data_IF_866568287687
#
_entry.id   IF_866568287687
#
_cell.length_a   1.000
_cell.length_b   1.000
_cell.length_c   1.000
_cell.angle_alpha   90.00
_cell.angle_beta   90.00
_cell.angle_gamma   90.00
#
_symmetry.space_group_name_H-M   'P 1'
#
loop_
_entity.id
_entity.type
_entity.pdbx_description
1 polymer ?
#
# COMPACT_ATOMS: atom_id res chain seq x y z
N UNK A 1 7.28 7.61 3.53
CA UNK A 1 6.26 7.15 4.42
C UNK A 1 5.42 6.85 2.65
N UNK A 2 4.85 5.68 2.77
CA UNK A 2 3.86 5.56 1.82
C UNK A 2 2.19 5.93 1.85
N UNK A 3 1.81 6.94 1.22
CA UNK A 3 0.31 6.60 1.46
C UNK A 3 -0.48 6.11 0.50
N UNK A 4 -1.76 4.94 0.24
CA UNK A 4 -2.43 4.87 -0.76
C UNK A 4 -4.02 5.54 -0.04
N UNK A 5 -4.37 6.37 -1.54
CA UNK A 5 -5.86 6.38 -1.15
C UNK A 5 -6.55 5.94 -1.82
N UNK A 6 -8.20 5.41 -1.16
CA UNK A 6 -9.11 4.56 -1.66
C UNK A 6 -10.23 5.61 -2.49
N UNK A 7 -10.50 5.42 -3.77
CA UNK A 7 -11.51 5.96 -3.93
C UNK A 7 -12.54 4.92 -5.07
N UNK A 8 -13.91 5.41 -5.25
CA UNK A 8 -14.97 4.53 -5.81
C UNK A 8 -15.56 5.74 -6.15
N UNK A 9 -15.59 5.58 -8.37
CA UNK A 9 -16.24 6.70 -9.01
C UNK A 9 -15.85 7.74 -9.01
N UNK A 10 -14.38 8.30 -8.01
CA UNK A 10 -14.02 9.54 -7.48
C UNK A 10 -14.49 9.47 -6.15
N UNK A 11 -15.51 9.15 -5.45
CA UNK A 11 -15.53 9.44 -4.31
C UNK A 11 -14.67 8.87 -3.29
N UNK A 12 -14.43 9.39 -2.41
CA UNK A 12 -13.57 8.90 -1.44
C UNK A 12 -14.22 7.42 -0.47
N UNK A 13 -13.54 6.30 -0.22
CA UNK A 13 -13.90 5.16 -0.12
C UNK A 13 -13.79 5.39 2.15
N UNK A 14 -14.65 5.94 2.87
CA UNK A 14 -14.50 6.35 4.63
C UNK A 14 -14.82 5.29 5.44
N UNK A 15 -15.18 3.87 5.01
CA UNK A 15 -15.72 2.62 5.26
C UNK A 15 -15.14 1.18 4.66
N UNK A 16 -13.45 1.68 5.11
CA UNK A 16 -12.80 0.40 4.93
C UNK A 16 -13.01 -0.67 6.22
N UNK A 17 -13.47 -1.84 6.03
CA UNK A 17 -13.11 -3.00 7.05
C UNK A 17 -11.92 -3.48 7.18
N UNK A 18 -11.88 -3.79 8.48
CA UNK A 18 -10.62 -4.43 8.63
C UNK A 18 -9.99 -6.01 8.42
N UNK A 19 -8.96 -6.11 7.62
CA UNK A 19 -8.76 -7.39 7.04
C UNK A 19 -7.84 -8.20 7.68
N UNK A 20 -7.48 -9.21 8.31
CA UNK A 20 -6.58 -9.43 8.97
C UNK A 20 -5.77 -8.86 10.02
N UNK A 21 -6.99 -8.11 10.53
CA UNK A 21 -6.39 -6.72 11.77
C UNK A 21 -6.16 -5.65 11.41
N UNK A 22 -5.99 -5.21 9.59
CA UNK A 22 -5.67 -3.54 9.77
C UNK A 22 -6.68 -3.06 8.66
N UNK A 23 -6.66 -1.91 8.31
CA UNK A 23 -7.74 -1.86 6.40
C UNK A 23 -6.95 -1.36 5.53
N UNK A 24 -5.55 -2.15 5.62
CA UNK A 24 -4.76 -2.51 4.56
C UNK A 24 -3.66 -3.38 4.59
N UNK A 25 -3.07 -3.82 3.64
CA UNK A 25 -2.26 -4.90 3.49
C UNK A 25 -0.95 -4.42 2.46
N UNK A 26 -0.05 -3.55 2.75
CA UNK A 26 0.99 -3.78 1.47
C UNK A 26 2.05 -4.89 0.97
N UNK A 27 2.52 -5.31 -0.15
CA UNK A 27 3.39 -5.93 -0.50
C UNK A 27 4.11 -4.84 -1.31
N UNK A 28 5.82 -4.67 -1.22
CA UNK A 28 5.98 -4.15 -2.25
C UNK A 28 7.47 -5.01 -2.38
N UNK A 29 8.12 -5.35 -4.30
CA UNK A 29 8.78 -6.53 -4.76
C UNK A 29 9.55 -5.74 -5.70
N UNK A 30 10.70 -5.61 -5.72
CA UNK A 30 11.69 -5.13 -6.53
C UNK A 30 12.05 -6.06 -7.68
N UNK A 31 11.64 -5.45 -8.87
CA UNK A 31 11.41 -6.34 -9.78
C UNK A 31 12.49 -7.45 -10.36
N UNK A 32 13.54 -6.55 -10.23
CA UNK A 32 14.64 -7.17 -10.84
C UNK A 32 15.35 -8.52 -10.15
N UNK A 33 14.65 -8.92 -8.85
CA UNK A 33 15.56 -10.00 -7.64
C UNK A 33 14.06 -10.27 -6.93
N UNK A 34 12.98 -9.95 -6.61
CA UNK A 34 12.01 -10.29 -5.89
C UNK A 34 12.00 -10.08 -4.78
N UNK A 35 13.35 -8.81 -4.46
CA UNK A 35 13.79 -8.91 -2.80
C UNK A 35 11.91 -8.28 -2.16
N UNK A 36 11.82 -9.10 -1.53
CA UNK A 36 10.21 -8.52 -0.37
C UNK A 36 10.55 -7.89 0.30
N UNK A 37 9.83 -6.33 0.30
CA UNK A 37 9.47 -5.56 1.22
C UNK A 37 8.25 -5.66 2.25
N UNK A 38 8.11 -6.56 3.46
CA UNK A 38 7.20 -6.06 4.16
C UNK A 38 7.14 -4.47 4.84
N UNK A 39 5.41 -4.45 4.42
CA UNK A 39 5.20 -2.99 4.96
C UNK A 39 4.34 -2.92 6.17
N UNK A 40 4.52 -2.56 7.33
CA UNK A 40 3.41 -2.55 8.48
C UNK A 40 2.87 -1.21 8.59
N UNK A 41 1.61 -1.74 8.73
CA UNK A 41 0.36 -0.49 8.33
C UNK A 41 0.81 0.27 9.62
N UNK A 42 0.13 1.82 9.73
CA UNK A 42 0.66 2.86 10.64
C UNK A 42 -0.65 2.40 11.63
N UNK A 43 -0.96 2.24 13.22
CA UNK A 43 -1.36 2.31 14.16
C UNK A 43 -2.47 3.07 14.26
N UNK A 44 -2.54 4.67 13.45
CA UNK A 44 -2.97 5.48 13.12
C UNK A 44 -4.25 5.22 11.81
N UNK A 45 -4.57 3.96 11.46
CA UNK A 45 -5.37 3.78 9.99
C UNK A 45 -6.80 4.11 10.67
N UNK A 46 -7.08 5.50 10.25
CA UNK A 46 -8.72 5.52 9.85
C UNK A 46 -9.50 4.23 9.11
N UNK A 47 -10.92 4.33 9.55
CA UNK A 47 -11.67 3.04 8.31
C UNK A 47 -11.53 3.86 7.08
N UNK A 48 -10.43 4.65 5.97
CA UNK A 48 -10.33 5.41 4.97
C UNK A 48 -10.49 7.02 5.62
N UNK A 49 -10.30 7.44 3.86
CA UNK A 49 -10.04 6.96 2.34
C UNK A 49 -8.00 6.26 2.71
N UNK A 50 -7.45 7.29 3.02
CA UNK A 50 -6.07 7.04 3.42
C UNK A 50 -5.44 5.89 4.26
N UNK A 51 -4.67 4.79 3.79
CA UNK A 51 -4.02 4.01 3.81
C UNK A 51 -2.18 4.48 4.41
N UNK A 52 -2.08 4.69 5.86
CA UNK A 52 -0.42 4.87 5.77
C UNK A 52 0.34 3.62 5.99
N UNK A 53 1.24 3.38 5.14
CA UNK A 53 2.74 2.34 5.04
C UNK A 53 3.90 3.15 5.56
N UNK A 54 4.14 2.35 7.09
CA UNK A 54 5.71 2.87 6.92
C UNK A 54 6.87 1.93 5.92
N UNK A 55 7.34 2.02 4.70
CA UNK A 55 8.37 1.90 3.74
C UNK A 55 9.41 2.41 3.66
N UNK A 56 10.57 1.77 3.49
CA UNK A 56 11.51 2.69 2.94
C UNK A 56 11.93 1.40 1.81
N UNK A 57 12.42 2.23 0.32
CA UNK A 57 12.43 1.50 -0.32
C UNK A 57 14.61 1.50 -0.51
N UNK A 58 14.96 0.27 -0.13
CA UNK A 58 16.73 0.27 0.15
C UNK A 58 17.39 0.51 -1.23
N UNK A 59 17.15 0.55 -2.25
CA UNK A 59 17.75 0.67 -3.67
C UNK A 59 16.62 1.46 -4.59
N UNK A 60 17.48 1.85 -5.57
CA UNK A 60 16.35 2.46 -7.24
C UNK A 60 16.40 1.41 -8.16
N UNK A 61 15.21 1.11 -8.32
CA UNK A 61 14.53 0.30 -9.06
C UNK A 61 12.83 0.09 -9.39
N UNK A 62 12.63 -0.61 -10.16
CA UNK A 62 11.07 -0.55 -10.57
C UNK A 62 10.37 -2.04 -8.88
N UNK A 63 9.31 -1.21 -8.28
CA UNK A 63 8.96 -2.16 -7.30
C UNK A 63 7.22 -2.21 -8.03
N UNK A 64 7.18 -3.49 -7.99
CA UNK A 64 5.82 -4.17 -7.78
C UNK A 64 4.94 -4.17 -6.19
N UNK A 65 4.21 -3.63 -6.41
CA UNK A 65 3.01 -2.97 -5.28
C UNK A 65 1.58 -3.69 -5.35
N UNK A 66 1.31 -4.50 -4.10
CA UNK A 66 0.12 -5.00 -4.06
C UNK A 66 -0.46 -4.60 -2.65
N UNK A 67 -1.51 -3.85 -2.77
CA UNK A 67 -2.48 -3.61 -1.82
C UNK A 67 -3.76 -4.33 -1.59
N UNK A 68 -3.64 -5.18 -0.65
CA UNK A 68 -5.03 -5.69 -0.18
C UNK A 68 -5.78 -4.71 0.57
N UNK A 69 -7.47 -4.48 0.16
CA UNK A 69 -8.03 -4.07 1.42
C UNK A 69 -9.34 -4.15 1.13
N UNK A 70 -9.81 -4.20 2.23
CA UNK A 70 -11.23 -4.81 2.38
C UNK A 70 -12.73 -3.54 2.72
N UNK A 71 -13.54 -3.61 1.81
CA UNK A 71 -14.58 -2.73 1.64
C UNK A 71 -15.87 -3.61 1.37
N UNK A 72 -17.51 -3.08 1.88
CA UNK A 72 -18.56 -3.77 1.68
C UNK A 72 -18.48 -5.10 1.63
N UNK A 73 -17.89 -5.88 2.19
CA UNK A 73 -17.89 -7.58 2.44
C UNK A 73 -16.58 -7.95 1.56
N UNK A 74 -15.74 -7.37 0.69
CA UNK A 74 -14.93 -7.69 -0.41
C UNK A 74 -13.81 -7.28 -0.10
N UNK A 75 -13.16 -8.34 0.05
CA UNK A 75 -11.37 -8.20 -0.11
C UNK A 75 -11.04 -7.52 -1.76
N UNK A 76 -10.52 -6.69 -1.77
CA UNK A 76 -9.43 -6.02 -3.39
C UNK A 76 -8.50 -5.99 -3.15
N UNK A 77 -7.83 -6.88 -4.25
CA UNK A 77 -6.27 -6.26 -4.67
C UNK A 77 -6.48 -5.00 -5.33
N UNK A 78 -5.57 -4.18 -5.57
CA UNK A 78 -4.72 -2.89 -6.36
C UNK A 78 -3.65 -3.59 -6.59
N UNK A 79 -3.00 -3.22 -7.42
CA UNK A 79 -1.56 -3.51 -8.24
C UNK A 79 -1.08 -2.19 -8.83
N UNK A 80 0.10 -1.87 -8.25
CA UNK A 80 0.80 -0.39 -8.66
C UNK A 80 2.60 -1.17 -9.40
N UNK A 81 2.67 0.04 -10.21
CA UNK A 81 4.12 -0.28 -10.41
C UNK A 81 4.95 1.16 -10.23
N UNK A 82 5.67 1.13 -9.63
CA UNK A 82 6.64 2.64 -9.03
C UNK A 82 7.71 2.21 -9.45
N UNK A 83 9.07 3.61 -9.51
CA UNK A 83 9.64 3.81 -10.43
C UNK A 83 10.39 4.52 -9.30
N UNK A 84 11.56 4.03 -8.46
CA UNK A 84 12.54 4.75 -7.20
C UNK A 84 13.99 5.28 -8.23
N UNK A 85 14.44 6.69 -7.96
CA UNK A 85 15.74 6.51 -8.55
C UNK A 85 16.48 6.77 -7.39
N UNK A 86 18.28 6.61 -8.52
CA UNK A 86 18.90 7.24 -7.61
C UNK A 86 19.04 8.24 -6.47
N UNK A 87 18.98 8.21 -5.29
CA UNK A 87 19.33 9.31 -4.27
C UNK A 87 17.48 9.70 -4.01
N UNK A 88 17.02 8.80 -3.66
CA UNK A 88 15.72 8.85 -3.09
C UNK A 88 16.25 8.09 -1.57
N UNK A 89 16.74 8.74 -0.30
CA UNK A 89 16.39 8.24 0.57
C UNK A 89 15.08 8.16 1.61
N UNK A 90 14.41 7.38 1.51
CA UNK A 90 13.14 7.34 2.16
C UNK A 90 13.09 8.29 3.66
#
# INVERSE_FOLDING_TARGET
MLTMTVTRDGEPVTKLQPYLGAYGHLVALRVADLEYLHVHPTGDASAGPDIGFHTTFPSAGAYRLFLDFQHAGVVRTAAFTVSVDEGDPS
#
